data_IF_159288863662
#
_entry.id   IF_159288863662
#
_cell.length_a   1.000
_cell.length_b   1.000
_cell.length_c   1.000
_cell.angle_alpha   90.00
_cell.angle_beta   90.00
_cell.angle_gamma   90.00
#
_symmetry.space_group_name_H-M   'P 1'
#
loop_
_entity.id
_entity.type
_entity.pdbx_description
1 polymer ?
#
# COMPACT_ATOMS: atom_id res chain seq x y z
N UNK A 1 27.53 -14.05 13.10
CA UNK A 1 28.71 -14.62 12.03
C UNK A 1 29.68 -14.05 12.56
N UNK A 2 30.05 -12.92 13.08
CA UNK A 2 30.98 -11.77 13.44
C UNK A 2 31.71 -12.70 14.09
N UNK A 3 31.22 -13.33 15.10
CA UNK A 3 32.07 -13.87 16.89
C UNK A 3 32.58 -15.12 16.30
N UNK A 4 32.72 -15.48 14.60
CA UNK A 4 33.22 -17.02 14.63
C UNK A 4 33.92 -16.69 13.81
N UNK A 5 33.90 -15.17 12.73
CA UNK A 5 34.67 -15.11 11.70
C UNK A 5 36.20 -13.72 11.97
N UNK A 6 35.68 -13.28 13.08
CA UNK A 6 36.09 -11.84 13.44
C UNK A 6 37.62 -11.60 13.42
N UNK A 7 38.40 -13.13 13.62
CA UNK A 7 39.99 -12.90 13.33
C UNK A 7 40.08 -13.16 11.78
N UNK A 8 39.51 -13.10 10.77
CA UNK A 8 39.73 -13.21 9.25
C UNK A 8 39.02 -11.24 8.91
N UNK A 9 38.84 -10.55 9.62
CA UNK A 9 38.49 -9.21 9.28
C UNK A 9 39.87 -8.16 10.21
N UNK A 10 40.19 -7.26 9.30
CA UNK A 10 41.55 -6.26 9.61
C UNK A 10 41.41 -5.21 9.40
N UNK A 11 42.06 -4.07 9.34
CA UNK A 11 42.25 -2.91 8.53
C UNK A 11 42.98 -3.27 6.64
N UNK A 12 43.13 -4.29 6.94
CA UNK A 12 44.14 -4.27 5.27
C UNK A 12 43.06 -6.06 5.10
N UNK A 13 41.72 -6.31 4.96
CA UNK A 13 41.24 -7.32 4.57
C UNK A 13 40.04 -7.30 5.84
N UNK A 14 39.04 -6.35 4.96
CA UNK A 14 37.76 -5.38 4.69
C UNK A 14 36.86 -6.74 3.46
N UNK A 15 35.64 -6.95 4.34
CA UNK A 15 34.82 -7.94 3.35
C UNK A 15 34.67 -7.29 2.64
N UNK A 16 34.26 -7.93 1.04
CA UNK A 16 33.86 -7.45 0.19
C UNK A 16 32.03 -7.96 -0.02
N UNK A 17 31.08 -7.14 -0.25
CA UNK A 17 30.05 -7.32 -0.08
C UNK A 17 29.53 -6.96 -1.19
N UNK A 18 28.56 -7.93 -2.56
CA UNK A 18 27.73 -7.56 -3.52
C UNK A 18 26.06 -7.96 -3.29
N UNK A 19 25.32 -7.06 -3.58
CA UNK A 19 23.99 -7.73 -4.27
C UNK A 19 23.31 -7.52 -5.30
N UNK A 20 22.34 -8.11 -5.19
CA UNK A 20 21.78 -8.17 -6.82
C UNK A 20 20.34 -6.70 -6.57
N UNK A 21 20.41 -6.38 -7.66
CA UNK A 21 19.32 -5.50 -7.51
C UNK A 21 17.58 -5.25 -7.29
N UNK A 22 17.37 -6.51 -6.52
CA UNK A 22 16.05 -6.23 -5.83
C UNK A 22 16.50 -6.27 -4.69
N UNK A 23 15.40 -4.80 -3.74
CA UNK A 23 15.45 -3.85 -2.93
C UNK A 23 15.22 -5.02 -2.14
N UNK A 24 14.45 -5.95 -1.60
CA UNK A 24 14.57 -7.01 -0.43
C UNK A 24 16.05 -7.62 -0.80
N UNK A 25 16.88 -8.32 -1.10
CA UNK A 25 18.55 -8.18 -1.41
C UNK A 25 19.46 -7.13 -1.23
N UNK A 26 19.17 -6.28 -1.66
CA UNK A 26 19.88 -4.91 -1.09
C UNK A 26 19.97 -5.04 0.22
N UNK A 27 18.24 -4.97 1.10
CA UNK A 27 18.06 -4.69 2.56
C UNK A 27 18.62 -5.73 3.00
N UNK A 28 18.55 -7.08 2.56
CA UNK A 28 19.08 -7.81 3.53
C UNK A 28 21.30 -7.75 3.32
N UNK A 29 21.42 -7.64 2.67
CA UNK A 29 23.19 -7.79 2.56
C UNK A 29 23.48 -6.31 3.20
N UNK A 30 22.33 -5.33 3.20
CA UNK A 30 22.62 -3.82 4.30
C UNK A 30 22.99 -4.27 5.66
N UNK A 31 21.12 -4.94 5.91
CA UNK A 31 21.27 -5.59 7.57
C UNK A 31 23.11 -6.44 7.93
N UNK A 32 22.82 -7.57 6.82
CA UNK A 32 24.18 -8.02 7.16
C UNK A 32 25.63 -7.23 7.34
N UNK A 33 25.65 -6.21 6.91
CA UNK A 33 26.35 -5.67 6.93
C UNK A 33 26.88 -4.88 7.61
N UNK A 34 25.44 -3.95 8.27
CA UNK A 34 25.32 -3.43 9.73
C UNK A 34 25.69 -3.94 10.93
N UNK A 35 25.41 -5.14 10.77
CA UNK A 35 25.09 -6.28 12.10
C UNK A 35 26.62 -6.84 12.07
N UNK A 36 27.14 -6.71 11.25
CA UNK A 36 28.78 -6.85 11.07
C UNK A 36 29.80 -6.11 11.44
N UNK A 37 29.21 -4.60 11.31
CA UNK A 37 29.82 -2.93 11.57
C UNK A 37 29.39 -3.42 12.49
N UNK A 38 28.51 -3.13 13.56
CA UNK A 38 28.26 -2.88 14.94
C UNK A 38 28.76 -4.16 15.73
N UNK A 39 29.22 -4.77 15.78
CA UNK A 39 29.83 -5.90 16.76
C UNK A 39 31.14 -5.68 16.71
N UNK A 40 31.59 -4.89 15.33
CA UNK A 40 32.87 -4.66 15.37
C UNK A 40 33.08 -3.05 16.26
N UNK A 41 32.34 -2.33 16.59
CA UNK A 41 31.89 -1.13 17.29
C UNK A 41 31.92 0.15 16.37
N UNK A 42 30.96 0.18 15.78
CA UNK A 42 30.84 0.96 14.83
C UNK A 42 29.93 2.16 14.97
N UNK A 43 29.32 3.62 14.22
CA UNK A 43 28.74 4.74 14.33
C UNK A 43 27.09 4.33 13.58
N UNK A 44 25.91 3.89 13.97
CA UNK A 44 25.18 3.91 13.41
C UNK A 44 24.65 4.85 12.98
N UNK A 45 23.76 4.83 11.47
CA UNK A 45 23.05 5.97 11.23
C UNK A 45 21.60 5.94 11.97
N UNK A 46 20.59 6.90 11.26
CA UNK A 46 19.12 7.21 10.87
C UNK A 46 18.76 5.76 10.53
N UNK A 47 19.47 5.83 9.18
CA UNK A 47 19.06 4.39 8.21
C UNK A 47 19.07 2.77 9.06
N UNK A 48 20.07 2.76 9.85
CA UNK A 48 20.16 1.78 10.55
C UNK A 48 19.20 1.53 11.70
N UNK A 49 18.64 2.84 12.32
CA UNK A 49 17.89 2.69 13.45
C UNK A 49 16.69 1.83 13.18
N UNK A 50 15.69 3.03 11.52
CA UNK A 50 14.84 2.58 11.01
C UNK A 50 14.93 0.69 10.54
N UNK A 51 15.77 0.52 10.07
CA UNK A 51 16.18 -1.55 9.46
C UNK A 51 16.19 -1.75 11.14
N UNK A 52 16.88 -1.76 11.94
CA UNK A 52 17.05 -2.26 13.91
C UNK A 52 15.31 -2.33 14.17
N UNK A 53 14.39 -1.43 13.74
CA UNK A 53 13.13 -1.29 14.33
C UNK A 53 12.34 -1.95 13.50
N UNK A 54 12.62 -2.49 11.84
CA UNK A 54 12.02 -2.89 11.09
C UNK A 54 12.09 -4.52 11.44
N UNK A 55 13.53 -5.20 12.01
CA UNK A 55 13.65 -6.53 12.64
C UNK A 55 13.02 -6.63 13.32
N UNK A 56 11.81 -6.54 14.54
CA UNK A 56 11.00 -6.68 15.26
C UNK A 56 9.80 -7.25 14.86
N UNK A 57 9.29 -6.73 13.76
CA UNK A 57 7.83 -7.28 12.89
C UNK A 57 8.48 -8.56 11.94
N UNK A 58 9.55 -8.43 11.07
CA UNK A 58 9.95 -9.42 10.54
C UNK A 58 10.66 -10.57 11.11
N UNK A 59 11.44 -10.67 12.64
CA UNK A 59 11.80 -11.13 13.07
C UNK A 59 10.66 -12.26 13.69
N UNK A 60 9.53 -11.45 14.71
CA UNK A 60 8.85 -11.95 15.19
C UNK A 60 7.69 -13.13 13.67
N UNK A 61 7.54 -12.26 13.15
CA UNK A 61 6.98 -13.13 12.12
C UNK A 61 7.37 -14.51 11.35
N UNK A 62 9.42 -14.16 11.39
CA UNK A 62 9.49 -15.62 10.86
C UNK A 62 9.67 -16.30 11.87
N UNK A 63 9.79 -16.26 13.20
CA UNK A 63 10.27 -17.32 14.30
C UNK A 63 8.63 -17.67 14.61
N UNK A 64 7.84 -16.96 14.42
CA UNK A 64 6.76 -17.35 14.99
C UNK A 64 6.31 -17.04 16.95
N UNK A 65 7.78 -16.01 17.59
CA UNK A 65 7.60 -15.39 18.81
C UNK A 65 8.11 -14.22 18.87
N UNK A 66 7.64 -13.41 19.80
CA UNK A 66 8.15 -12.20 20.14
C UNK A 66 9.66 -12.07 20.09
N UNK A 67 10.44 -11.01 19.05
CA UNK A 67 11.50 -10.61 18.39
C UNK A 67 12.65 -10.27 19.57
N UNK A 68 13.13 -9.98 20.32
CA UNK A 68 14.49 -9.35 21.24
C UNK A 68 14.46 -8.09 20.34
N UNK A 69 14.56 -7.66 18.98
CA UNK A 69 14.40 -6.26 18.62
C UNK A 69 13.64 -5.77 19.14
N UNK A 70 12.43 -6.36 19.36
CA UNK A 70 11.31 -5.27 19.76
C UNK A 70 11.35 -4.46 21.37
N UNK A 71 12.20 -5.20 22.08
CA UNK A 71 12.44 -4.77 23.22
C UNK A 71 13.68 -3.58 23.25
N UNK A 72 14.16 -3.35 22.10
CA UNK A 72 15.45 -2.67 21.53
C UNK A 72 15.15 -0.90 22.17
N UNK A 73 13.22 -0.43 21.70
CA UNK A 73 13.28 0.98 21.40
C UNK A 73 11.41 0.59 22.33
N UNK A 74 11.42 1.71 22.86
CA UNK A 74 10.48 2.31 23.54
C UNK A 74 8.83 2.14 22.39
N UNK A 75 7.78 2.43 23.43
CA UNK A 75 6.23 2.67 22.76
C UNK A 75 6.22 3.92 22.10
N UNK A 76 7.47 4.67 22.46
CA UNK A 76 6.96 6.35 21.59
C UNK A 76 8.08 6.66 20.77
N UNK A 77 8.79 5.65 20.69
CA UNK A 77 9.63 5.24 19.08
C UNK A 77 9.08 4.68 18.30
N UNK A 78 8.26 3.84 18.69
CA UNK A 78 7.41 2.72 17.87
C UNK A 78 6.07 3.58 16.97
N UNK A 79 5.41 4.66 18.12
CA UNK A 79 4.67 5.41 17.68
C UNK A 79 5.30 6.54 16.34
N UNK A 80 6.61 7.47 16.49
CA UNK A 80 7.69 7.97 15.61
C UNK A 80 7.68 6.88 14.43
N UNK A 81 7.92 5.20 14.45
CA UNK A 81 8.04 4.63 13.33
C UNK A 81 6.94 4.84 12.65
N UNK A 82 6.19 4.35 13.23
CA UNK A 82 4.35 4.51 12.48
C UNK A 82 4.32 5.66 11.72
N UNK A 83 4.54 6.80 12.70
CA UNK A 83 4.13 7.69 12.01
C UNK A 83 5.46 8.26 10.60
N UNK A 84 6.43 8.14 10.78
CA UNK A 84 7.90 8.21 9.74
C UNK A 84 7.05 7.25 8.42
N UNK A 85 6.71 5.98 8.59
CA UNK A 85 6.05 5.11 7.48
C UNK A 85 4.65 5.81 7.40
N UNK A 86 4.00 6.86 8.19
CA UNK A 86 2.71 6.95 7.65
C UNK A 86 2.70 8.37 6.38
N UNK A 87 3.90 8.72 7.13
CA UNK A 87 4.33 10.04 6.04
C UNK A 87 4.71 9.34 4.80
N UNK A 88 5.93 8.94 4.55
CA UNK A 88 6.64 8.11 3.46
C UNK A 88 5.67 7.02 2.74
N UNK A 89 4.61 6.99 3.22
CA UNK A 89 3.33 6.27 2.59
C UNK A 89 2.45 7.45 1.91
N UNK A 90 1.96 8.38 3.20
CA UNK A 90 0.92 9.21 2.32
C UNK A 90 1.99 10.36 1.21
N UNK A 91 2.92 10.85 1.51
CA UNK A 91 3.40 11.64 0.08
C UNK A 91 4.85 10.70 -0.88
N UNK A 92 4.59 9.68 -0.75
CA UNK A 92 4.82 8.58 -1.60
C UNK A 92 3.91 8.08 -2.52
N UNK A 93 3.06 7.43 -1.91
CA UNK A 93 2.84 6.52 -2.65
C UNK A 93 0.74 6.82 -2.59
N UNK A 94 0.20 7.96 -2.04
CA UNK A 94 -0.53 8.38 -1.44
C UNK A 94 -0.98 9.72 -1.62
N UNK A 95 -2.14 10.11 -0.95
CA UNK A 95 -3.27 10.87 -1.93
C UNK A 95 -2.27 12.67 -1.51
N UNK A 96 -1.15 12.31 -0.81
CA UNK A 96 0.06 13.41 -1.00
C UNK A 96 0.72 13.95 -1.62
N UNK A 97 0.50 12.87 -2.60
CA UNK A 97 1.32 13.15 -4.01
C UNK A 97 0.18 13.03 -4.95
N UNK A 98 0.49 14.12 -5.85
CA UNK A 98 -0.67 14.79 -6.63
C UNK A 98 -0.85 13.56 -7.76
N UNK A 99 -0.17 12.98 -8.16
CA UNK A 99 -0.18 11.89 -9.53
C UNK A 99 -0.48 10.46 -8.77
N UNK A 100 -0.49 10.26 -7.42
CA UNK A 100 -0.84 8.64 -7.03
C UNK A 100 -2.24 8.66 -7.30
N UNK A 101 -3.32 9.19 -6.59
CA UNK A 101 -4.83 8.90 -6.94
C UNK A 101 -4.65 8.34 -8.32
N UNK A 102 -4.36 9.37 -9.21
CA UNK A 102 -4.62 8.84 -11.01
C UNK A 102 -3.60 7.23 -11.20
N UNK A 103 -3.30 6.79 -10.48
CA UNK A 103 -2.32 5.30 -10.78
C UNK A 103 -3.28 3.83 -10.20
N UNK A 104 -4.55 4.90 -9.67
CA UNK A 104 -5.43 3.69 -9.13
C UNK A 104 -6.62 2.99 -10.10
N UNK A 105 -6.99 4.30 -11.26
CA UNK A 105 -7.75 4.81 -11.90
C UNK A 105 -7.93 3.28 -12.77
N UNK A 106 -7.05 2.91 -12.97
CA UNK A 106 -7.59 1.46 -14.24
C UNK A 106 -8.38 0.21 -13.09
N UNK A 107 -7.89 0.30 -12.12
CA UNK A 107 -8.35 -0.74 -11.07
C UNK A 107 -10.21 -0.35 -10.85
N UNK A 108 -9.97 1.05 -10.46
CA UNK A 108 -11.55 1.29 -10.02
C UNK A 108 -12.42 1.01 -11.27
N UNK A 109 -11.67 1.33 -12.59
CA UNK A 109 -12.69 1.02 -13.79
C UNK A 109 -12.78 -0.48 -14.52
N UNK A 110 -12.16 -1.28 -13.77
CA UNK A 110 -12.26 -2.51 -13.67
C UNK A 110 -13.09 -3.03 -12.60
N UNK A 111 -13.13 -2.92 -11.31
CA UNK A 111 -13.85 -2.97 -10.58
C UNK A 111 -15.54 -2.37 -10.99
N UNK A 112 -15.69 -1.27 -11.37
CA UNK A 112 -16.76 -0.83 -12.44
C UNK A 112 -17.71 -2.09 -13.06
N UNK A 113 -16.53 -2.22 -13.70
CA UNK A 113 -17.21 -3.36 -15.05
C UNK A 113 -17.44 -4.28 -14.77
N UNK A 114 -16.87 -5.37 -13.52
CA UNK A 114 -17.79 -6.22 -12.74
C UNK A 114 -18.61 -6.02 -12.16
N UNK A 115 -18.71 -4.79 -11.66
CA UNK A 115 -20.04 -4.69 -10.38
C UNK A 115 -21.48 -4.40 -11.59
N UNK A 116 -21.00 -4.09 -12.63
CA UNK A 116 -22.42 -3.32 -13.81
C UNK A 116 -22.28 -4.50 -15.08
N UNK A 117 -21.56 -5.52 -15.10
CA UNK A 117 -21.26 -6.34 -16.02
C UNK A 117 -21.19 -5.98 -17.35
N UNK A 118 -20.63 -4.78 -17.31
CA UNK A 118 -20.10 -3.78 -18.51
C UNK A 118 -18.84 -4.38 -19.48
N UNK A 119 -18.37 -3.91 -20.39
CA UNK A 119 -16.89 -3.55 -20.54
C UNK A 119 -16.48 -2.76 -19.73
N UNK A 120 -14.83 -2.92 -19.90
CA UNK A 120 -14.08 -1.60 -19.10
C UNK A 120 -13.97 -0.67 -20.12
N UNK A 121 -14.03 0.53 -19.27
CA UNK A 121 -14.56 1.87 -19.86
C UNK A 121 -12.93 2.25 -19.49
N UNK A 122 -11.42 2.41 -19.98
CA UNK A 122 -10.35 3.02 -19.17
C UNK A 122 -9.55 3.19 -20.56
N UNK A 123 -8.98 5.10 -20.47
CA UNK A 123 -8.01 5.17 -21.44
C UNK A 123 -6.31 5.24 -20.57
N UNK A 124 -6.22 4.97 -19.06
CA UNK A 124 -5.59 4.83 -18.07
C UNK A 124 -4.65 3.66 -18.36
N UNK A 125 -3.98 3.06 -17.04
CA UNK A 125 -3.59 1.65 -17.32
C UNK A 125 -4.06 0.26 -17.12
N UNK A 126 -5.25 0.52 -17.58
CA UNK A 126 -5.59 -1.13 -18.20
C UNK A 126 -4.97 -1.81 -19.19
N UNK A 127 -5.29 -3.20 -19.51
CA UNK A 127 -4.75 -3.90 -20.64
C UNK A 127 -5.45 -4.22 -21.71
N UNK A 128 -6.26 -3.11 -22.44
CA UNK A 128 -7.20 -3.35 -23.66
C UNK A 128 -7.40 -4.45 -24.22
N UNK A 129 -5.79 -5.65 -24.47
CA UNK A 129 -6.27 -6.68 -25.34
C UNK A 129 -6.42 -7.93 -24.31
N UNK A 130 -6.56 -7.57 -22.66
CA UNK A 130 -7.05 -8.50 -21.51
C UNK A 130 -8.02 -8.18 -21.44
N UNK A 131 -8.47 -7.33 -21.12
CA UNK A 131 -9.93 -6.61 -20.61
C UNK A 131 -10.85 -7.14 -21.94
N UNK A 132 -10.86 -6.84 -23.15
CA UNK A 132 -11.48 -6.74 -24.33
C UNK A 132 -12.06 -8.61 -24.37
N UNK A 133 -10.98 -9.45 -23.97
CA UNK A 133 -11.46 -10.99 -23.67
C UNK A 133 -11.89 -11.45 -22.50
N UNK A 134 -13.16 -12.12 -22.58
CA UNK A 134 -13.96 -12.79 -21.32
C UNK A 134 -12.90 -13.65 -21.01
N UNK A 135 -12.04 -14.42 -21.80
CA UNK A 135 -11.37 -15.62 -20.94
C UNK A 135 -10.56 -14.89 -19.75
N UNK A 136 -10.20 -13.60 -20.16
CA UNK A 136 -9.22 -13.46 -19.13
C UNK A 136 -9.72 -11.90 -18.00
N UNK A 137 -10.65 -11.53 -18.65
CA UNK A 137 -11.35 -10.57 -18.27
C UNK A 137 -13.12 -11.41 -17.81
N UNK A 138 -13.71 -11.87 -17.37
CA UNK A 138 -14.86 -12.46 -17.38
C UNK A 138 -15.66 -11.41 -16.28
N UNK A 139 -16.74 -11.11 -17.28
CA UNK A 139 -17.90 -10.47 -16.85
C UNK A 139 -19.24 -11.00 -15.38
N UNK A 140 -19.15 -12.02 -15.63
CA UNK A 140 -20.07 -13.34 -15.24
C UNK A 140 -19.83 -14.16 -14.03
N UNK A 141 -18.64 -13.97 -13.49
CA UNK A 141 -18.50 -14.26 -12.31
C UNK A 141 -18.80 -13.56 -11.23
N UNK A 142 -19.00 -13.91 -10.17
CA UNK A 142 -19.54 -13.81 -8.98
C UNK A 142 -18.77 -13.52 -6.98
N UNK A 143 -17.49 -13.88 -7.76
CA UNK A 143 -16.28 -13.89 -7.22
C UNK A 143 -15.05 -13.46 -7.60
N UNK A 144 -14.18 -12.29 -7.55
CA UNK A 144 -12.84 -12.30 -7.91
C UNK A 144 -11.78 -12.19 -6.77
N UNK A 145 -10.67 -12.04 -7.09
CA UNK A 145 -9.63 -11.76 -6.21
C UNK A 145 -8.35 -11.20 -6.59
N UNK A 146 -7.74 -10.55 -6.50
CA UNK A 146 -6.56 -9.83 -7.21
C UNK A 146 -5.51 -9.71 -6.21
N UNK A 147 -4.43 -9.94 -6.17
CA UNK A 147 -3.39 -9.70 -5.20
C UNK A 147 -2.45 -8.46 -6.17
N UNK A 148 -2.39 -7.67 -4.82
CA UNK A 148 -1.29 -6.66 -5.33
C UNK A 148 -0.46 -6.30 -4.19
N UNK A 149 0.23 -5.00 -4.58
CA UNK A 149 1.10 -4.79 -3.64
C UNK A 149 0.80 -3.58 -2.52
N UNK A 150 1.15 -3.08 -1.44
CA UNK A 150 0.73 -1.72 -0.67
C UNK A 150 0.60 -0.47 -1.80
N UNK A 151 1.82 -0.78 -2.41
CA UNK A 151 1.92 0.67 -3.24
C UNK A 151 0.96 0.55 -4.39
N UNK A 152 -0.06 -0.28 -4.82
CA UNK A 152 -0.81 -0.02 -5.58
C UNK A 152 -2.54 -0.38 -4.86
N UNK A 153 -2.36 -0.68 -3.59
CA UNK A 153 -3.60 -0.60 -2.85
C UNK A 153 -3.76 1.02 -2.25
N UNK A 154 -2.76 1.88 -2.14
CA UNK A 154 -2.93 2.95 -2.07
C UNK A 154 -3.32 4.03 -2.12
N UNK A 155 -3.00 3.50 -3.90
CA UNK A 155 -3.35 5.09 -4.75
C UNK A 155 -4.86 4.22 -5.23
N UNK A 156 -4.83 3.25 -5.12
CA UNK A 156 -6.71 2.64 -5.49
C UNK A 156 -7.56 3.54 -4.47
N UNK A 157 -7.34 3.16 -3.11
CA UNK A 157 -8.16 3.90 -1.96
C UNK A 157 -8.35 5.19 -2.53
N UNK A 158 -7.13 6.12 -2.91
CA UNK A 158 -7.73 7.55 -3.24
C UNK A 158 -8.21 7.69 -4.25
N UNK A 159 -8.02 7.05 -5.69
CA UNK A 159 -8.92 6.67 -6.20
C UNK A 159 -10.30 6.58 -6.26
N UNK A 160 -10.51 5.93 -5.28
CA UNK A 160 -11.63 5.37 -4.98
C UNK A 160 -12.67 6.53 -3.61
N UNK A 161 -12.04 7.02 -3.38
CA UNK A 161 -12.17 8.17 -2.40
C UNK A 161 -12.46 7.50 -1.06
N UNK A 162 -11.68 6.25 -0.77
CA UNK A 162 -12.08 5.76 0.40
C UNK A 162 -11.09 6.56 1.89
N UNK A 163 -10.12 7.30 1.37
CA UNK A 163 -9.08 8.07 2.30
C UNK A 163 -9.41 9.30 1.93
N UNK A 164 -10.18 9.92 2.53
CA UNK A 164 -9.89 11.85 2.24
C UNK A 164 -9.67 12.03 4.07
N UNK A 165 -8.16 12.34 3.67
CA UNK A 165 -7.26 12.72 4.73
C UNK A 165 -6.80 14.22 4.32
N UNK A 166 -6.44 14.48 5.16
CA UNK A 166 -5.86 16.03 5.24
C UNK A 166 -4.22 16.20 5.11
N UNK A 167 -3.56 16.89 4.49
CA UNK A 167 -2.37 16.61 4.81
C UNK A 167 -1.40 16.65 5.81
N UNK A 168 -0.30 15.68 5.56
CA UNK A 168 -0.08 15.08 6.71
C UNK A 168 1.41 16.19 7.73
N UNK A 169 1.35 16.37 8.51
CA UNK A 169 2.36 17.51 8.87
C UNK A 169 3.51 16.29 9.18
N UNK A 170 5.00 17.11 8.65
CA UNK A 170 6.33 16.26 8.85
C UNK A 170 6.91 16.02 9.66
N UNK A 171 6.61 16.95 10.94
CA UNK A 171 7.49 16.85 12.21
C UNK A 171 6.43 16.63 13.30
N UNK A 172 4.98 16.60 13.13
CA UNK A 172 3.93 16.16 14.54
C UNK A 172 2.91 15.34 14.06
N UNK A 173 2.61 14.06 14.26
CA UNK A 173 1.49 13.50 14.46
C UNK A 173 0.23 14.06 14.89
N UNK A 174 -0.84 14.55 14.01
CA UNK A 174 -2.04 14.65 14.31
C UNK A 174 -2.56 13.67 15.06
N UNK A 175 -3.40 14.13 16.08
CA UNK A 175 -4.21 12.98 17.17
C UNK A 175 -5.38 12.43 16.59
N UNK A 176 -5.53 13.41 15.16
CA UNK A 176 -7.05 12.74 14.83
C UNK A 176 -6.57 12.63 13.36
N UNK A 177 -4.89 12.04 12.93
CA UNK A 177 -5.13 11.37 11.20
C UNK A 177 -5.73 10.26 10.86
N UNK A 178 -6.51 10.44 9.48
CA UNK A 178 -7.13 9.64 8.84
C UNK A 178 -5.98 8.77 8.24
N UNK A 179 -4.95 8.80 7.92
CA UNK A 179 -3.84 8.27 7.42
C UNK A 179 -3.39 7.76 8.36
N UNK A 180 -3.57 6.24 8.39
CA UNK A 180 -2.36 5.31 9.51
C UNK A 180 -2.40 4.37 8.88
N UNK A 181 -0.89 4.17 7.62
CA UNK A 181 -0.33 3.03 6.80
C UNK A 181 -0.51 1.82 7.74
N UNK A 182 -0.58 1.53 8.54
CA UNK A 182 -0.82 0.20 9.87
C UNK A 182 -1.77 -0.41 9.03
N UNK A 183 -3.10 0.42 9.08
CA UNK A 183 -4.34 0.20 9.07
C UNK A 183 -4.97 -0.08 7.62
N UNK A 184 -4.38 0.78 6.87
CA UNK A 184 -4.91 0.89 5.38
C UNK A 184 -4.68 -0.50 4.63
N UNK A 185 -2.94 -0.42 5.04
CA UNK A 185 -1.63 -1.79 3.64
C UNK A 185 -0.86 -2.41 4.79
N UNK A 186 -1.58 -3.10 5.49
CA UNK A 186 -0.83 -4.35 6.55
C UNK A 186 0.01 -5.07 5.95
N UNK A 187 0.69 -6.01 6.24
CA UNK A 187 0.92 -7.44 6.04
C UNK A 187 -0.52 -8.40 5.73
N UNK A 188 -1.16 -8.81 4.58
CA UNK A 188 -2.19 -9.30 4.52
C UNK A 188 -3.07 -8.20 4.59
N UNK A 189 -3.05 -7.30 4.19
CA UNK A 189 -4.16 -6.35 4.39
C UNK A 189 -4.61 -6.39 2.71
N UNK A 190 -6.26 -5.85 3.28
CA UNK A 190 -6.81 -6.23 1.81
C UNK A 190 -8.52 -5.28 1.78
N UNK A 191 -9.07 -5.28 0.73
CA UNK A 191 -10.15 -4.24 1.01
C UNK A 191 -11.33 -5.26 -0.21
N UNK A 192 -12.32 -5.63 0.87
CA UNK A 192 -13.53 -6.27 0.03
C UNK A 192 -15.14 -5.47 -0.51
N UNK A 193 -15.01 -5.21 -1.66
CA UNK A 193 -16.05 -4.61 -2.53
C UNK A 193 -17.88 -5.52 -2.69
N UNK A 194 -18.19 -5.59 -1.91
CA UNK A 194 -19.59 -6.48 -1.74
C UNK A 194 -20.83 -5.58 -2.49
N UNK A 195 -21.45 -6.26 -3.51
CA UNK A 195 -22.73 -5.72 -3.99
C UNK A 195 -23.87 -6.68 -3.45
N UNK A 196 -25.16 -6.17 -2.59
CA UNK A 196 -25.87 -6.61 -2.20
C UNK A 196 -27.21 -6.72 -3.06
N UNK A 197 -27.97 -7.89 -3.02
CA UNK A 197 -29.61 -7.41 -3.38
C UNK A 197 -30.36 -7.67 -2.12
N UNK A 198 -30.64 -6.39 -1.62
CA UNK A 198 -32.07 -6.76 -0.57
C UNK A 198 -33.06 -6.60 -1.08
N UNK A 199 -33.96 -7.33 -1.57
CA UNK A 199 -35.87 -7.53 -2.11
C UNK A 199 -35.53 -6.45 -3.68
N UNK A 200 -34.60 -6.85 -4.22
CA UNK A 200 -34.27 -6.23 -5.55
C UNK A 200 -33.79 -4.42 -5.48
N UNK A 201 -33.61 -4.34 -4.38
CA UNK A 201 -32.60 -3.12 -4.00
C UNK A 201 -30.96 -3.27 -4.10
N UNK A 202 -30.39 -2.90 -4.81
CA UNK A 202 -28.46 -2.95 -5.16
C UNK A 202 -28.37 -1.92 -4.44
N UNK A 203 -27.29 -2.74 -3.99
CA UNK A 203 -26.13 -1.69 -2.94
C UNK A 203 -24.93 -1.97 -3.04
N UNK A 204 -23.75 -1.56 -2.68
CA UNK A 204 -21.93 -1.80 -2.75
C UNK A 204 -22.17 -1.10 -1.05
N UNK A 205 -21.38 -2.33 -0.55
CA UNK A 205 -20.61 -2.01 0.40
C UNK A 205 -19.17 -1.96 0.26
N UNK A 206 -18.18 -1.23 1.34
CA UNK A 206 -16.90 -2.00 0.62
C UNK A 206 -16.21 -1.71 2.40
N UNK A 207 -15.35 -2.94 2.36
CA UNK A 207 -14.32 -3.00 3.72
C UNK A 207 -13.17 -2.45 3.41
N UNK A 208 -12.38 -1.99 3.95
CA UNK A 208 -10.70 -2.22 4.17
C UNK A 208 -10.52 -2.80 5.87
N UNK A 209 -9.97 -4.13 5.18
CA UNK A 209 -9.35 -4.94 6.57
C UNK A 209 -10.29 -4.82 7.92
N UNK A 210 -11.16 -5.58 7.19
CA UNK A 210 -12.41 -6.19 7.70
C UNK A 210 -14.04 -4.71 8.08
N UNK A 211 -13.20 -3.44 8.09
CA UNK A 211 -13.88 -2.53 8.58
C UNK A 211 -14.84 -1.63 7.63
N UNK A 212 -15.71 -1.71 7.70
CA UNK A 212 -16.71 -1.06 6.78
C UNK A 212 -16.73 0.51 6.45
N UNK A 213 -16.49 1.05 5.24
CA UNK A 213 -15.86 2.06 4.99
C UNK A 213 -17.52 3.08 4.78
N UNK A 214 -16.98 4.47 5.27
CA UNK A 214 -18.64 4.92 5.12
C UNK A 214 -18.85 5.44 3.91
N UNK A 215 -18.50 5.61 2.91
CA UNK A 215 -18.36 5.95 1.55
C UNK A 215 -19.38 7.19 1.28
N UNK A 216 -18.79 8.62 1.82
CA UNK A 216 -19.21 9.67 2.06
C UNK A 216 -20.00 10.12 0.96
N UNK A 217 -19.20 9.72 -0.34
CA UNK A 217 -18.81 10.20 -1.33
C UNK A 217 -20.21 10.21 -2.45
N UNK A 218 -21.15 8.70 -2.01
CA UNK A 218 -22.53 8.94 -2.42
C UNK A 218 -23.58 8.75 -1.39
N UNK A 219 -23.08 9.54 -0.73
CA UNK A 219 -24.77 9.02 0.37
C UNK A 219 -24.80 7.96 1.48
N UNK A 220 -23.78 7.25 1.28
CA UNK A 220 -24.43 5.96 2.22
C UNK A 220 -24.73 6.25 3.55
N UNK A 221 -25.82 5.16 3.75
CA UNK A 221 -26.59 5.21 5.31
C UNK A 221 -25.62 3.57 5.88
N UNK A 222 -24.97 3.55 7.40
CA UNK A 222 -24.30 2.51 7.74
C UNK A 222 -23.50 1.38 6.55
N UNK A 223 -22.59 2.47 5.86
CA UNK A 223 -21.82 2.21 5.33
C UNK A 223 -22.44 1.44 3.44
N UNK A 224 -23.89 1.90 3.40
CA UNK A 224 -23.98 1.04 2.34
C UNK A 224 -24.81 1.96 1.34
N UNK A 225 -24.02 1.72 0.30
CA UNK A 225 -24.20 2.88 -0.82
C UNK A 225 -25.10 2.41 -1.89
N UNK A 226 -25.92 3.10 -2.36
CA UNK A 226 -27.61 2.75 -3.62
C UNK A 226 -26.32 2.23 -4.58
N UNK A 227 -26.46 1.27 -5.75
CA UNK A 227 -25.85 0.88 -6.57
C UNK A 227 -25.29 1.81 -7.62
N UNK A 228 -26.38 2.66 -8.29
CA UNK A 228 -26.58 3.67 -9.51
C UNK A 228 -25.50 5.04 -8.30
N UNK A 229 -25.51 5.55 -7.37
CA UNK A 229 -25.11 6.39 -6.74
C UNK A 229 -23.48 6.16 -6.50
N UNK A 230 -23.10 4.64 -5.60
CA UNK A 230 -22.15 4.38 -6.17
C UNK A 230 -20.75 4.60 -7.23
N UNK A 231 -21.93 4.08 -8.75
CA UNK A 231 -21.15 4.08 -9.85
C UNK A 231 -21.19 5.54 -10.72
N UNK A 232 -21.67 6.18 -9.99
CA UNK A 232 -21.94 7.77 -10.11
C UNK A 232 -20.96 8.59 -10.04
N UNK A 233 -20.89 8.18 -8.41
CA UNK A 233 -19.54 8.77 -7.51
C UNK A 233 -18.53 8.54 -7.62
N UNK A 234 -18.04 7.73 -8.71
CA UNK A 234 -16.51 7.25 -9.14
C UNK A 234 -16.27 8.19 -10.19
N UNK A 235 -16.44 9.45 -10.68
CA UNK A 235 -16.63 10.16 -11.94
C UNK A 235 -14.87 9.97 -11.77
N UNK A 236 -14.39 10.44 -10.33
CA UNK A 236 -12.55 10.84 -10.97
C UNK A 236 -11.95 9.69 -11.93
N UNK A 237 -12.27 8.53 -11.63
CA UNK A 237 -11.93 6.99 -12.40
C UNK A 237 -12.80 7.24 -13.68
N UNK A 238 -13.99 7.03 -13.79
CA UNK A 238 -14.73 7.05 -15.19
C UNK A 238 -13.91 8.43 -16.12
N UNK A 239 -13.56 9.19 -15.66
CA UNK A 239 -13.48 10.36 -16.32
C UNK A 239 -11.74 10.43 -16.71
N UNK A 240 -11.49 8.97 -16.69
CA UNK A 240 -9.85 9.14 -16.83
C UNK A 240 -8.99 9.93 -15.70
N UNK A 241 -8.98 10.19 -14.45
CA UNK A 241 -8.59 11.02 -13.71
C UNK A 241 -8.72 12.13 -14.17
N UNK A 242 -9.48 12.96 -14.59
CA UNK A 242 -9.47 14.09 -15.10
C UNK A 242 -8.51 15.03 -15.78
N UNK A 243 -8.15 14.68 -16.24
CA UNK A 243 -6.49 14.78 -17.08
C UNK A 243 -4.97 14.59 -16.04
N UNK A 244 -5.42 14.17 -15.51
CA UNK A 244 -4.01 13.84 -14.46
C UNK A 244 -3.19 12.56 -15.08
N UNK A 245 -3.88 11.86 -15.61
CA UNK A 245 -2.90 10.61 -16.14
C UNK A 245 -1.45 11.19 -16.95
N UNK A 246 -2.29 12.19 -18.01
CA UNK A 246 -1.51 13.00 -19.10
C UNK A 246 -0.49 13.50 -18.24
N UNK A 247 -0.20 13.89 -17.13
CA UNK A 247 0.88 14.75 -16.62
C UNK A 247 1.82 13.39 -15.97
N UNK A 248 1.45 12.12 -16.21
CA UNK A 248 2.40 10.91 -15.59
C UNK A 248 3.22 10.92 -17.21
N UNK A 249 3.43 11.65 -18.46
CA UNK A 249 3.65 11.22 -19.39
C UNK A 249 3.43 10.29 -20.44
N UNK A 250 1.87 9.79 -20.29
CA UNK A 250 1.93 8.70 -21.25
C UNK A 250 1.21 9.07 -21.97
N UNK A 251 2.12 9.04 -23.74
CA UNK A 251 1.39 9.36 -24.99
C UNK A 251 0.77 8.46 -25.61
N UNK A 252 -1.00 8.54 -25.75
CA UNK A 252 -1.83 7.40 -26.52
C UNK A 252 -1.11 7.37 -27.95
N UNK A 253 -0.72 6.50 -28.46
CA UNK A 253 -0.19 5.30 -29.57
C UNK A 253 -1.64 5.55 -30.59
#
# INVERSE_FOLDING_TARGET
MFNRYSALVDENSIPFVRAAGDQRIVDSSTNWTAGFGDASGANLSDSDTLNLMGMCPFDTLSTGVDSPFCDLFTAEEYASYEYYYDIDKYYGTGPGNTLDPVQGVGYVNDLLARLTGRAVQDETQTNRTLDSDLATFPLSRTFYADFLHDNTMAPIFAAHGLVNSTALDPFSPGANRLWVNSKLVPFSGHMTVEKLDCSGKESVRVLMNDAVQPLQFCGAVDGMCEFQAFVESQLYARENGQGDFELCGFVPS
#
